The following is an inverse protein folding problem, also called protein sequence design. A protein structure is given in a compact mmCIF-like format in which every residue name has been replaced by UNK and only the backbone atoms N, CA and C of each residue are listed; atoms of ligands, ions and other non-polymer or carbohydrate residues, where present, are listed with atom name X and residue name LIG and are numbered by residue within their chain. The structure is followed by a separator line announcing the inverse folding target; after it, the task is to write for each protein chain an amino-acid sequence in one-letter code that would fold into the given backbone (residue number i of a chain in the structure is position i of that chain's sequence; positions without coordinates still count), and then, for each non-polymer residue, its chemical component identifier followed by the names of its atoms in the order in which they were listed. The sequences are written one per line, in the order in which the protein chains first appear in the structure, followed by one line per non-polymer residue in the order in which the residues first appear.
data_IF_245036603673
#
_entry.id   IF_245036603673
#
_cell.length_a   1.000
_cell.length_b   1.000
_cell.length_c   1.000
_cell.angle_alpha   90.00
_cell.angle_beta   90.00
_cell.angle_gamma   90.00
#
_symmetry.space_group_name_H-M   'P 1'
#
loop_
_entity.id
_entity.type
_entity.pdbx_description
1 polymer ?
#
# COMPACT_ATOMS: atom_id res chain seq x y z
N UNK A 1 -13.55 -7.34 -2.00
CA UNK A 1 -12.32 -7.57 -3.29
C UNK A 1 -11.10 -7.99 -2.08
N UNK A 2 -10.29 -9.14 -3.13
CA UNK A 2 -9.14 -9.83 -2.48
C UNK A 2 -7.77 -8.61 -1.98
N UNK A 3 -7.54 -8.23 -1.04
CA UNK A 3 -6.28 -7.11 -0.92
C UNK A 3 -5.21 -7.62 -0.85
N UNK A 4 -4.01 -7.72 -0.74
CA UNK A 4 -2.76 -8.15 -0.40
C UNK A 4 -2.12 -7.28 0.48
N UNK A 5 -1.78 -8.00 1.71
CA UNK A 5 -0.95 -7.53 2.82
C UNK A 5 0.49 -6.55 2.55
N UNK A 6 0.40 -5.14 2.33
CA UNK A 6 1.69 -4.48 2.44
C UNK A 6 2.17 -3.66 2.78
N UNK A 7 3.67 -3.12 3.45
CA UNK A 7 3.58 -1.89 4.22
C UNK A 7 5.14 -1.73 3.46
N UNK A 8 4.91 -0.16 3.48
CA UNK A 8 5.92 0.75 2.53
C UNK A 8 6.54 1.30 2.61
N UNK A 9 7.94 2.07 2.46
CA UNK A 9 8.82 2.87 3.19
C UNK A 9 8.71 3.74 2.09
N UNK A 10 8.66 5.65 1.91
CA UNK A 10 9.31 6.30 1.18
C UNK A 10 10.13 6.61 1.11
N UNK A 11 10.85 6.49 0.16
CA UNK A 11 12.38 7.06 -0.25
C UNK A 11 12.54 8.50 -0.62
N UNK A 12 13.17 8.65 0.12
CA UNK A 12 13.57 10.45 0.27
C UNK A 12 13.50 11.00 -0.85
N UNK A 13 14.52 10.14 -1.93
CA UNK A 13 14.94 10.94 -3.49
C UNK A 13 14.75 10.53 -4.60
N UNK A 14 13.37 9.79 -4.07
CA UNK A 14 12.13 9.55 -5.14
C UNK A 14 10.63 9.64 -4.45
N UNK A 15 10.61 11.16 -5.20
CA UNK A 15 9.28 11.94 -4.83
C UNK A 15 9.18 12.80 -5.96
N UNK A 16 8.44 12.36 -7.20
CA UNK A 16 8.24 12.68 -8.11
C UNK A 16 7.18 13.71 -8.57
N UNK A 17 5.53 12.69 -8.01
CA UNK A 17 4.35 14.00 -7.56
C UNK A 17 4.12 13.84 -6.54
N UNK A 18 3.59 15.03 -5.94
CA UNK A 18 3.35 15.00 -4.50
C UNK A 18 1.29 15.04 -4.49
N UNK A 19 0.99 15.33 -5.52
CA UNK A 19 -0.75 15.50 -5.02
C UNK A 19 -1.08 14.88 -6.63
N UNK A 20 -2.50 14.04 -6.76
CA UNK A 20 -3.06 13.66 -7.64
C UNK A 20 -2.81 13.38 -9.18
N UNK A 21 -2.15 12.53 -9.22
CA UNK A 21 -1.47 11.56 -8.75
C UNK A 21 -0.15 11.46 -8.01
N UNK A 22 -0.43 10.71 -7.14
CA UNK A 22 0.86 10.95 -5.53
C UNK A 22 1.77 10.07 -6.88
N UNK A 23 3.09 10.29 -6.48
CA UNK A 23 4.14 9.22 -7.78
C UNK A 23 5.39 9.56 -6.83
N UNK A 24 5.19 8.22 -6.10
CA UNK A 24 6.62 7.78 -5.52
C UNK A 24 7.44 6.81 -5.50
N UNK A 25 8.59 6.70 -5.14
CA UNK A 25 9.72 5.59 -4.95
C UNK A 25 9.22 5.23 -3.60
N UNK A 26 8.93 3.85 -3.16
CA UNK A 26 9.04 2.75 -2.44
C UNK A 26 9.82 2.28 -2.24
N UNK A 27 9.82 1.15 -1.38
CA UNK A 27 10.76 0.36 -0.71
C UNK A 27 9.64 -0.94 0.29
N UNK A 28 9.22 -1.49 -0.23
CA UNK A 28 8.51 -2.71 -0.06
C UNK A 28 9.28 -3.49 1.35
N UNK A 29 8.65 -3.28 2.88
CA UNK A 29 9.78 -3.45 4.16
C UNK A 29 8.83 -5.14 4.27
N UNK A 30 7.56 -5.32 3.73
CA UNK A 30 6.54 -6.54 4.20
C UNK A 30 5.69 -6.73 3.30
N UNK A 31 5.22 -8.19 2.76
CA UNK A 31 4.42 -8.26 1.79
C UNK A 31 4.43 -7.89 0.50
N UNK A 32 3.40 -7.88 -0.36
CA UNK A 32 3.10 -8.19 -1.54
C UNK A 32 2.42 -6.91 -2.07
N UNK A 33 2.79 -6.05 -2.66
CA UNK A 33 1.85 -4.89 -3.45
C UNK A 33 1.82 -4.89 -4.85
N UNK A 34 0.61 -4.92 -5.23
CA UNK A 34 -0.30 -4.98 -6.45
C UNK A 34 -0.90 -4.03 -6.79
N UNK A 35 -1.02 -3.83 -8.38
CA UNK A 35 -1.89 -3.26 -8.75
C UNK A 35 -3.34 -2.83 -8.43
N UNK A 36 -4.25 -1.81 -8.36
CA UNK A 36 -5.01 -1.80 -7.33
C UNK A 36 -5.00 -1.67 -5.91
N UNK A 37 -4.07 -2.05 -5.65
CA UNK A 37 -3.82 -2.14 -3.66
C UNK A 37 -4.44 -0.47 -3.73
N UNK A 38 -5.78 -0.69 -2.38
CA UNK A 38 -5.72 0.65 -2.05
C UNK A 38 -4.95 1.13 -0.59
N UNK A 39 -4.37 2.13 -0.45
CA UNK A 39 -3.44 2.48 -0.06
C UNK A 39 -3.30 3.44 1.19
N UNK A 40 -3.33 3.44 2.84
CA UNK A 40 -3.71 4.85 3.65
C UNK A 40 -2.04 4.43 4.27
N UNK A 41 -2.67 5.54 5.55
CA UNK A 41 -1.36 6.02 6.24
C UNK A 41 -1.73 5.86 7.68
N UNK A 42 -1.07 4.50 8.50
CA UNK A 42 -2.02 4.50 9.65
C UNK A 42 -1.66 5.31 10.54
N UNK A 43 -0.25 6.08 10.59
CA UNK A 43 0.36 7.02 11.79
C UNK A 43 -1.44 8.69 12.14
N UNK A 44 -1.30 8.35 10.64
CA UNK A 44 -2.60 9.53 10.71
C UNK A 44 -3.84 9.76 10.39
N UNK A 45 -4.45 8.64 11.29
CA UNK A 45 -5.92 8.68 11.91
C UNK A 45 -6.45 7.63 10.42
N UNK A 46 -5.32 6.65 9.77
CA UNK A 46 -5.74 6.12 8.66
C UNK A 46 -5.94 6.75 7.25
N UNK A 47 -5.50 8.24 7.25
CA UNK A 47 -5.62 8.73 6.14
C UNK A 47 -5.82 7.78 4.64
N UNK A 48 -6.69 8.03 3.85
CA UNK A 48 -6.59 7.33 2.93
C UNK A 48 -6.12 8.17 1.57
N UNK A 49 -5.47 7.27 0.49
CA UNK A 49 -4.40 7.39 -0.04
C UNK A 49 -4.97 7.92 -1.69
N UNK A 50 -5.88 6.75 -1.60
CA UNK A 50 -6.46 6.09 -2.67
C UNK A 50 -5.79 4.99 -3.35
N UNK A 51 -5.51 4.52 -4.71
CA UNK A 51 -4.74 2.90 -4.91
C UNK A 51 -4.00 3.17 -5.86
N UNK A 52 -3.18 2.33 -5.54
CA UNK A 52 -2.26 2.10 -6.67
C UNK A 52 -2.60 1.96 -8.28
N UNK A 53 -2.35 2.73 -9.00
CA UNK A 53 -2.64 2.71 -10.13
C UNK A 53 -1.54 2.33 -11.66
N UNK A 54 -0.41 2.12 -11.06
CA UNK A 54 0.78 1.91 -11.84
C UNK A 54 1.76 1.34 -10.78
N UNK A 55 2.87 0.43 -10.83
CA UNK A 55 4.05 0.10 -10.06
C UNK A 55 4.96 0.14 -11.21
N UNK A 56 6.62 0.34 -11.08
CA UNK A 56 7.02 0.41 -11.90
C UNK A 56 8.91 0.28 -10.85
N UNK A 57 9.31 -0.80 -11.66
CA UNK A 57 11.04 -1.17 -11.43
C UNK A 57 11.60 -0.95 -12.29
N UNK A 58 12.70 -0.42 -12.44
CA UNK A 58 13.76 -0.15 -13.11
C UNK A 58 13.41 0.33 -14.43
N UNK A 59 12.22 1.58 -14.30
CA UNK A 59 11.39 2.20 -15.81
C UNK A 59 10.52 1.29 -16.47
N UNK A 60 10.57 -0.18 -16.11
CA UNK A 60 10.02 -1.16 -16.35
C UNK A 60 8.25 -1.62 -15.42
N UNK A 61 6.91 -0.94 -16.29
CA UNK A 61 6.25 -1.61 -15.40
C UNK A 61 6.11 -3.27 -15.15
N UNK A 62 5.27 -3.76 -13.48
CA UNK A 62 5.56 -4.19 -13.01
C UNK A 62 4.00 -4.75 -12.53
N UNK A 63 3.27 -5.74 -12.23
CA UNK A 63 2.06 -5.90 -11.28
C UNK A 63 2.33 -6.50 -10.59
N UNK A 64 3.19 -6.89 -9.96
CA UNK A 64 3.74 -6.88 -8.34
C UNK A 64 4.97 -6.81 -8.04
N UNK A 65 5.51 -6.31 -6.70
CA UNK A 65 6.67 -6.24 -6.18
C UNK A 65 6.53 -6.70 -4.88
N UNK A 66 7.59 -7.16 -4.42
CA UNK A 66 7.58 -8.19 -3.15
C UNK A 66 8.48 -7.21 -1.94
N UNK A 67 8.62 -7.93 -0.93
CA UNK A 67 9.52 -7.44 0.18
C UNK A 67 11.05 -7.66 -0.45
N UNK A 68 11.55 -6.20 0.17
CA UNK A 68 13.27 -6.08 -0.11
C UNK A 68 13.11 -5.10 -1.97
N UNK A 69 12.13 -5.17 -2.77
CA UNK A 69 12.05 -4.48 -3.75
C UNK A 69 12.18 -2.93 -3.38
N UNK A 70 12.68 -2.09 -4.25
CA UNK A 70 12.42 -1.15 -4.51
C UNK A 70 11.75 -0.59 -5.64
N UNK A 71 10.55 0.02 -6.26
CA UNK A 71 9.92 0.12 -7.03
C UNK A 71 9.53 2.00 -6.90
N UNK A 72 8.71 2.34 -7.76
CA UNK A 72 7.71 3.46 -8.35
C UNK A 72 6.44 3.36 -8.44
N UNK A 73 5.26 3.97 -7.20
CA UNK A 73 4.44 3.62 -7.61
C UNK A 73 3.62 4.97 -7.67
N UNK A 74 2.33 5.10 -8.61
CA UNK A 74 1.35 6.03 -8.74
C UNK A 74 0.42 5.52 -7.98
N UNK A 75 -0.29 6.51 -7.19
CA UNK A 75 -1.57 6.44 -6.63
C UNK A 75 -2.35 7.63 -6.65
N UNK A 76 -3.45 7.30 -7.61
CA UNK A 76 -4.40 7.63 -8.07
C UNK A 76 -5.32 7.41 -6.78
N UNK A 77 -6.31 8.99 -6.14
CA UNK A 77 -7.42 9.23 -5.13
C UNK A 77 -8.51 8.11 -5.99
N UNK A 78 -8.93 7.65 -4.60
CA UNK A 78 -10.05 7.16 -5.46
C UNK A 78 -11.88 7.90 -5.25
N UNK A 79 -12.66 7.91 -6.41
CA UNK A 79 -13.80 8.97 -6.79
C UNK A 79 -14.39 9.43 -5.62
N UNK A 80 -14.70 10.27 -5.68
CA UNK A 80 -14.99 11.64 -4.71
C UNK A 80 -14.33 11.79 -3.17
N UNK A 81 -12.80 11.09 -2.88
CA UNK A 81 -12.80 11.77 -2.10
C UNK A 81 -11.55 12.78 -2.66
N UNK A 82 -11.62 13.80 -1.59
CA UNK A 82 -10.63 14.51 -2.08
C UNK A 82 -8.67 14.39 -2.05
N UNK A 83 -8.72 14.63 -3.05
CA UNK A 83 -6.91 14.21 -2.93
C UNK A 83 -5.52 14.63 -1.66
N UNK A 84 -5.12 13.87 -1.57
CA UNK A 84 -4.02 14.01 -0.32
C UNK A 84 -3.09 14.38 -1.05
N UNK A 85 -1.68 15.06 0.16
CA UNK A 85 -1.15 16.24 -0.44
C UNK A 85 0.28 15.93 0.37
N UNK A 86 1.08 15.04 -0.34
CA UNK A 86 2.70 14.76 0.18
C UNK A 86 2.83 16.07 1.09
N UNK A 87 3.55 16.07 1.94
CA UNK A 87 4.09 16.85 3.24
C UNK A 87 3.43 17.71 3.88
N UNK A 88 2.19 17.37 3.75
CA UNK A 88 1.22 17.92 4.77
C UNK A 88 0.25 16.98 5.42
N UNK A 89 -0.69 15.83 4.34
CA UNK A 89 -1.11 14.79 5.25
C UNK A 89 -0.26 13.64 5.68
N UNK A 90 0.64 13.70 5.21
CA UNK A 90 1.76 12.65 5.31
C UNK A 90 3.33 12.69 4.74
N UNK A 91 4.25 12.57 5.20
CA UNK A 91 5.77 12.89 4.74
C UNK A 91 6.82 11.37 4.73
N UNK A 92 7.56 11.40 4.37
CA UNK A 92 8.52 10.26 4.67
C UNK A 92 8.84 9.61 5.67
N UNK A 93 8.11 10.13 7.08
CA UNK A 93 8.18 9.36 8.47
C UNK A 93 7.59 7.97 8.54
N UNK A 94 6.22 8.63 7.72
CA UNK A 94 4.88 7.74 7.55
C UNK A 94 5.14 6.91 6.74
N UNK A 95 5.19 5.67 7.10
CA UNK A 95 4.60 4.40 6.40
C UNK A 95 3.22 4.25 5.82
N UNK A 96 3.55 3.83 4.72
CA UNK A 96 2.06 3.57 3.72
C UNK A 96 1.82 1.90 3.88
N UNK A 97 0.56 1.16 4.11
CA UNK A 97 0.31 0.12 4.06
C UNK A 97 -1.17 -0.03 3.35
N UNK A 98 -1.36 -1.42 3.03
CA UNK A 98 -2.49 -1.83 2.34
C UNK A 98 -3.50 -1.29 3.31
N UNK A 99 -4.78 -0.49 2.60
CA UNK A 99 -6.33 -0.29 3.67
C UNK A 99 -6.96 -1.93 2.94
N UNK A 100 -6.76 -2.67 4.32
CA UNK A 100 -7.47 -4.04 4.02
C UNK A 100 -8.71 -3.67 5.35
N UNK A 101 -9.98 -4.60 4.95
CA UNK A 101 -11.11 -4.69 5.77
C UNK A 101 -11.46 -5.97 6.14
N UNK A 102 -12.25 -6.42 7.11
CA UNK A 102 -12.53 -7.54 7.08
C UNK A 102 -12.87 -8.43 6.07
N UNK A 103 -13.69 -8.36 5.32
CA UNK A 103 -14.25 -8.65 4.06
C UNK A 103 -13.16 -9.13 2.81
N UNK A 104 -12.15 -8.17 3.08
CA UNK A 104 -10.89 -8.56 2.37
C UNK A 104 -10.03 -9.63 3.07
N UNK A 105 -9.95 -9.90 3.99
CA UNK A 105 -9.42 -10.80 5.03
C UNK A 105 -9.88 -12.35 4.41
N UNK A 106 -11.48 -12.25 4.37
CA UNK A 106 -12.01 -13.40 4.87
C UNK A 106 -12.10 -14.00 3.34
N UNK A 107 -11.81 -13.13 2.34
CA UNK A 107 -11.63 -13.11 0.70
C UNK A 107 -9.93 -14.19 0.47
N UNK A 108 -9.06 -13.32 1.48
CA UNK A 108 -7.80 -13.96 1.23
C UNK A 108 -7.84 -15.17 2.39
N UNK A 109 -8.13 -15.71 2.90
CA UNK A 109 -8.13 -16.94 3.33
C UNK A 109 -8.92 -17.81 2.73
N UNK A 110 -10.01 -17.54 2.21
CA UNK A 110 -10.45 -18.42 1.07
C UNK A 110 -10.17 -19.06 0.43
N UNK A 111 -9.62 -17.60 -0.52
CA UNK A 111 -9.13 -18.42 -2.17
C UNK A 111 -7.85 -18.01 -2.27
N UNK A 112 -7.05 -17.15 -1.13
CA UNK A 112 -5.66 -17.11 -1.44
C UNK A 112 -4.74 -17.50 -0.39
N UNK A 113 -5.19 -18.08 0.65
CA UNK A 113 -4.52 -19.13 1.51
C UNK A 113 -3.07 -19.36 1.22
N UNK A 114 -2.66 -20.35 -0.12
CA UNK A 114 -1.85 -20.74 -0.75
C UNK A 114 -0.59 -19.49 -1.06
N UNK A 115 -0.97 -18.89 -1.57
CA UNK A 115 -0.47 -17.92 -2.42
C UNK A 115 0.21 -16.70 -1.80
N UNK A 116 -0.17 -16.56 0.26
CA UNK A 116 0.77 -15.91 0.79
C UNK A 116 1.77 -16.55 1.92
N UNK A 117 2.75 -16.62 1.74
CA UNK A 117 3.85 -17.06 2.58
C UNK A 117 3.24 -16.69 4.65
N UNK A 118 4.09 -17.12 5.29
CA UNK A 118 3.46 -17.49 6.91
C UNK A 118 3.97 -15.81 7.29
N UNK A 119 5.11 -14.98 6.81
CA UNK A 119 5.59 -13.70 6.67
C UNK A 119 4.13 -12.80 6.41
N UNK A 120 3.94 -13.16 5.55
CA UNK A 120 2.99 -12.09 4.81
C UNK A 120 1.49 -12.41 5.50
N UNK A 121 1.00 -13.45 6.01
CA UNK A 121 0.06 -13.79 6.88
C UNK A 121 0.39 -12.77 8.86
N UNK A 122 1.59 -12.71 8.96
CA UNK A 122 1.75 -11.99 10.20
C UNK A 122 1.86 -10.76 9.68
N UNK A 123 2.10 -10.17 8.43
CA UNK A 123 1.65 -8.40 8.44
C UNK A 123 0.22 -8.82 8.38
N UNK A 124 -0.65 -9.39 7.57
CA UNK A 124 -1.71 -9.49 7.96
C UNK A 124 -2.97 -9.34 8.80
N UNK A 125 -2.12 -9.78 10.01
CA UNK A 125 -2.83 -9.70 11.53
C UNK A 125 -2.10 -8.59 12.02
N UNK A 126 -0.99 -8.01 11.79
CA UNK A 126 -0.34 -6.37 11.94
C UNK A 126 -1.17 -5.77 11.53
N UNK A 127 -1.64 -5.68 10.47
CA UNK A 127 -2.88 -4.65 10.06
C UNK A 127 -4.02 -4.52 10.40
N UNK A 128 -4.50 -5.95 11.02
CA UNK A 128 -5.96 -6.43 11.08
C UNK A 128 -5.82 -5.24 12.70
N UNK A 129 -4.83 -5.81 13.49
CA UNK A 129 -4.40 -5.11 14.45
C UNK A 129 -4.04 -3.27 14.35
N UNK A 130 -3.40 -3.29 14.02
CA UNK A 130 -2.96 -1.35 13.69
C UNK A 130 -4.46 -0.83 12.62
N UNK A 131 -5.21 -1.10 12.46
CA UNK A 131 -6.22 -0.55 11.36
C UNK A 131 -7.41 -0.71 12.15
N UNK A 132 -7.62 -1.49 13.57
CA UNK A 132 -8.61 -1.71 14.51
C UNK A 132 -9.74 -2.18 13.88
N UNK A 133 -9.39 -3.07 12.75
CA UNK A 133 -10.42 -4.20 12.45
C UNK A 133 -11.27 -5.43 13.36
N UNK A 134 -12.28 -5.66 13.48
CA UNK A 134 -12.99 -6.55 14.01
C UNK A 134 -13.05 -8.12 13.35
#
# INVERSE_FOLDING_TARGET
MAVFPCKLRILPEMIFNKRAPIVVGVRVEAGIVRVGTPICVPSRECVHLGRIFSIESNHKPVEEARTGMEVCIRIDPTDGETPKLYGRHFDLNDLLVSKISRESIDVMKEYFRSDLKKEDWKLMIELKESLDIS
#
